data_IF_702533282139
#
_entry.id   IF_702533282139
#
_cell.length_a   1.000
_cell.length_b   1.000
_cell.length_c   1.000
_cell.angle_alpha   90.00
_cell.angle_beta   90.00
_cell.angle_gamma   90.00
#
_symmetry.space_group_name_H-M   'P 1'
#
loop_
_entity.id
_entity.type
_entity.pdbx_description
1 polymer ?
#
# COMPACT_ATOMS: atom_id res chain seq x y z
N UNK A 1 19.30 16.96 -16.92
CA UNK A 1 18.74 17.33 -15.70
C UNK A 1 17.45 17.99 -16.40
N UNK A 2 16.35 17.72 -16.66
CA UNK A 2 15.53 19.20 -17.39
C UNK A 2 14.70 19.83 -16.72
N UNK A 3 14.32 19.00 -14.88
CA UNK A 3 14.06 20.32 -14.15
C UNK A 3 14.38 20.27 -12.73
N UNK A 4 14.38 21.35 -12.38
CA UNK A 4 14.98 21.45 -11.49
C UNK A 4 14.22 22.75 -10.83
N UNK A 5 14.44 22.17 -9.08
CA UNK A 5 13.28 22.69 -8.64
C UNK A 5 14.30 23.05 -7.10
N UNK A 6 13.85 23.92 -6.23
CA UNK A 6 14.14 24.44 -4.80
C UNK A 6 13.22 23.76 -3.61
N UNK A 7 13.47 23.54 -2.64
CA UNK A 7 12.72 23.56 -1.58
C UNK A 7 12.54 24.68 -1.21
N UNK A 8 11.54 24.99 -0.79
CA UNK A 8 11.29 26.09 0.23
C UNK A 8 9.87 25.23 1.82
N UNK A 9 10.14 25.95 2.54
CA UNK A 9 9.48 25.17 3.65
C UNK A 9 8.97 26.35 4.76
N UNK A 10 8.08 26.14 5.49
CA UNK A 10 7.40 26.72 6.78
C UNK A 10 7.12 25.68 7.84
N UNK A 11 7.49 26.31 8.70
CA UNK A 11 6.98 25.30 9.98
C UNK A 11 5.94 26.29 10.93
N UNK A 12 5.23 25.15 11.55
CA UNK A 12 4.25 26.06 12.25
C UNK A 12 3.94 24.66 13.41
N UNK A 13 3.22 25.28 14.27
CA UNK A 13 2.41 24.53 15.31
C UNK A 13 1.49 23.60 14.99
N UNK A 14 1.32 22.62 15.23
CA UNK A 14 0.52 21.11 14.63
C UNK A 14 -0.44 20.81 15.83
N UNK A 15 -0.55 21.30 16.80
CA UNK A 15 -1.23 20.67 18.29
C UNK A 15 -2.56 20.89 18.15
N UNK A 16 -2.61 21.99 17.12
CA UNK A 16 -4.81 21.76 17.14
C UNK A 16 -5.17 21.65 15.76
N UNK A 17 -4.36 20.70 15.31
CA UNK A 17 -4.62 19.68 13.86
C UNK A 17 -3.98 18.26 13.82
N UNK A 18 -4.76 17.72 12.84
CA UNK A 18 -4.60 16.63 12.69
C UNK A 18 -4.25 15.99 11.06
N UNK A 19 -3.86 15.32 10.33
CA UNK A 19 -3.62 14.87 8.92
C UNK A 19 -4.61 14.96 8.49
N UNK A 20 -6.11 14.35 9.10
CA UNK A 20 -6.96 13.85 8.36
C UNK A 20 -8.11 15.58 8.56
N UNK A 21 -7.93 16.53 9.66
CA UNK A 21 -8.80 17.63 9.61
C UNK A 21 -8.06 18.77 8.64
N UNK A 22 -6.63 18.67 8.35
CA UNK A 22 -6.25 19.61 7.57
C UNK A 22 -6.71 18.80 5.76
N UNK A 23 -6.74 17.37 5.66
CA UNK A 23 -6.41 17.02 4.65
C UNK A 23 -8.33 17.45 4.38
N UNK A 24 -9.08 17.56 4.83
CA UNK A 24 -10.44 17.59 4.71
C UNK A 24 -10.55 19.34 4.31
N UNK A 25 -9.54 19.87 4.30
CA UNK A 25 -9.68 21.80 4.55
C UNK A 25 -9.14 22.05 2.71
N UNK A 26 -8.34 20.68 2.94
CA UNK A 26 -7.37 21.30 1.56
C UNK A 26 -7.61 20.51 0.28
N UNK A 27 -8.74 19.22 0.40
CA UNK A 27 -8.92 18.05 -0.46
C UNK A 27 -10.09 18.39 -1.67
N UNK A 28 -10.90 19.58 -1.09
CA UNK A 28 -11.57 20.53 -2.40
C UNK A 28 -10.88 21.22 -2.87
N UNK A 29 -9.93 21.85 -2.45
CA UNK A 29 -9.30 22.51 -3.06
C UNK A 29 -8.17 22.68 -4.54
N UNK A 30 -7.50 21.41 -3.70
CA UNK A 30 -6.24 20.71 -4.26
C UNK A 30 -7.05 19.20 -4.54
N UNK A 31 -7.80 18.74 -5.83
CA UNK A 31 -8.14 17.49 -5.78
C UNK A 31 -6.93 16.75 -6.54
N UNK A 32 -6.88 15.58 -6.76
CA UNK A 32 -5.53 15.05 -6.96
C UNK A 32 -4.44 14.37 -5.87
N UNK A 33 -5.20 14.63 -4.89
CA UNK A 33 -4.08 14.52 -3.89
C UNK A 33 -4.10 13.36 -2.92
N UNK A 34 -3.08 13.41 -1.76
CA UNK A 34 -2.60 12.03 -1.21
C UNK A 34 -2.26 12.55 0.63
N UNK A 35 -3.03 11.06 0.97
CA UNK A 35 -3.08 11.54 2.62
C UNK A 35 -2.35 10.30 2.93
N UNK A 36 -1.14 9.99 3.55
CA UNK A 36 0.02 8.84 4.14
C UNK A 36 -0.04 8.96 5.60
N UNK A 37 -0.47 8.42 6.46
CA UNK A 37 -0.77 8.24 7.78
C UNK A 37 0.06 7.71 8.03
N UNK A 38 1.38 7.45 9.60
CA UNK A 38 2.09 6.19 9.72
C UNK A 38 1.03 6.31 11.65
N UNK A 39 0.82 5.40 12.04
CA UNK A 39 0.24 5.05 13.42
C UNK A 39 1.12 4.29 14.17
N UNK A 40 2.18 4.44 14.08
CA UNK A 40 3.42 4.13 14.69
C UNK A 40 3.57 4.85 15.38
N UNK A 41 2.51 3.73 17.13
CA UNK A 41 2.76 4.00 18.52
C UNK A 41 3.83 4.09 19.32
N UNK A 42 5.18 3.71 19.05
CA UNK A 42 6.21 3.75 19.03
C UNK A 42 7.14 4.55 19.97
N UNK A 43 6.76 5.72 19.88
CA UNK A 43 7.35 7.30 20.44
C UNK A 43 8.28 7.56 19.54
N UNK A 44 8.57 6.69 18.66
CA UNK A 44 10.14 7.28 17.53
C UNK A 44 9.42 8.82 16.94
N UNK A 45 11.27 9.12 16.39
CA UNK A 45 10.99 10.68 16.29
C UNK A 45 10.64 10.49 14.82
N UNK A 46 10.28 9.43 14.27
CA UNK A 46 10.06 9.17 12.97
C UNK A 46 8.44 8.51 12.73
N UNK A 47 7.27 9.26 13.51
CA UNK A 47 6.08 8.94 13.48
C UNK A 47 5.35 10.30 12.74
N UNK A 48 5.74 10.04 11.23
CA UNK A 48 4.99 11.15 10.33
C UNK A 48 4.28 10.63 9.20
N UNK A 49 3.56 11.70 9.41
CA UNK A 49 1.98 11.74 8.30
C UNK A 49 2.26 12.55 7.29
N UNK A 50 1.79 12.43 5.78
CA UNK A 50 2.09 13.11 4.86
C UNK A 50 0.86 13.36 4.24
N UNK A 51 0.67 14.75 3.37
CA UNK A 51 -0.89 15.21 2.54
C UNK A 51 0.12 15.75 1.58
N UNK A 52 -0.19 15.30 0.19
CA UNK A 52 0.67 15.52 -1.17
C UNK A 52 -0.84 16.31 -1.84
N UNK A 53 0.11 17.53 -2.38
CA UNK A 53 -0.64 18.18 -3.13
C UNK A 53 -0.75 19.04 -4.39
N UNK A 54 -1.28 19.20 -5.80
CA UNK A 54 -1.22 19.45 -6.51
C UNK A 54 0.23 18.90 -7.39
N UNK A 55 -0.36 17.96 -8.25
CA UNK A 55 0.74 16.84 -9.00
C UNK A 55 1.11 18.08 -10.17
N UNK A 56 2.13 17.88 -10.13
CA UNK A 56 3.35 18.26 -10.99
C UNK A 56 3.60 17.52 -12.23
N UNK A 57 4.64 15.84 -11.49
CA UNK A 57 4.75 15.33 -13.24
C UNK A 57 4.59 14.00 -12.75
N UNK A 58 3.85 12.72 -13.15
CA UNK A 58 3.80 11.38 -12.93
C UNK A 58 4.07 10.21 -13.88
N UNK A 59 4.72 9.07 -13.40
CA UNK A 59 4.98 8.20 -14.07
C UNK A 59 3.71 7.10 -14.17
N UNK A 60 3.05 6.34 -15.11
CA UNK A 60 2.12 5.44 -14.65
C UNK A 60 2.26 4.07 -15.82
N UNK A 61 1.55 3.27 -15.95
CA UNK A 61 1.38 2.12 -16.85
C UNK A 61 0.06 1.71 -16.60
N UNK A 62 -0.63 1.64 -18.20
CA UNK A 62 -2.06 1.21 -17.77
C UNK A 62 -2.02 1.21 -19.86
N UNK A 63 -2.57 -0.17 -19.78
CA UNK A 63 -2.98 -1.10 -21.38
C UNK A 63 -1.89 -1.37 -22.04
N UNK A 64 -1.05 -1.89 -21.53
CA UNK A 64 0.44 -1.77 -22.35
C UNK A 64 1.13 -0.86 -22.88
N UNK A 65 1.09 0.17 -22.05
CA UNK A 65 2.02 1.55 -22.58
C UNK A 65 2.53 2.17 -21.12
N UNK A 66 3.56 3.26 -21.33
CA UNK A 66 4.30 3.44 -20.36
C UNK A 66 4.10 4.92 -20.50
N UNK A 67 3.54 5.72 -19.88
CA UNK A 67 3.30 7.44 -19.71
C UNK A 67 3.42 8.31 -18.58
N UNK A 68 4.38 8.91 -19.16
CA UNK A 68 5.33 9.71 -18.26
C UNK A 68 5.02 11.24 -18.96
N UNK A 69 4.34 12.09 -18.01
CA UNK A 69 4.01 13.47 -18.12
C UNK A 69 5.05 14.24 -16.90
N UNK A 70 5.08 15.31 -17.50
CA UNK A 70 6.12 16.63 -17.01
C UNK A 70 5.62 17.90 -16.70
N UNK A 71 6.25 18.72 -15.85
CA UNK A 71 5.95 19.80 -15.30
C UNK A 71 5.66 20.28 -16.33
N UNK A 72 6.00 20.37 -17.51
CA UNK A 72 6.30 21.86 -18.33
C UNK A 72 4.65 21.25 -19.87
N UNK A 73 3.58 20.28 -19.35
CA UNK A 73 2.42 19.58 -19.79
C UNK A 73 3.27 18.28 -20.92
N UNK A 74 4.84 18.57 -21.18
CA UNK A 74 5.02 17.29 -22.07
C UNK A 74 4.45 16.18 -21.63
N UNK A 75 4.32 15.24 -22.46
CA UNK A 75 3.73 13.70 -22.15
C UNK A 75 4.78 12.75 -23.27
N UNK A 76 5.64 12.06 -22.90
CA UNK A 76 6.18 10.81 -23.41
C UNK A 76 5.04 9.17 -23.04
N UNK A 77 5.48 8.28 -24.09
CA UNK A 77 4.26 7.06 -23.88
C UNK A 77 5.26 6.53 -24.81
N UNK A 78 5.49 5.35 -24.41
CA UNK A 78 6.37 3.98 -24.60
C UNK A 78 5.40 3.02 -24.24
N UNK A 79 5.51 2.11 -25.58
CA UNK A 79 4.93 1.12 -25.57
C UNK A 79 5.73 -0.25 -24.50
N UNK A 80 4.79 -1.07 -24.30
CA UNK A 80 5.94 -2.34 -23.37
C UNK A 80 5.95 -3.18 -24.46
N UNK A 81 7.31 -3.79 -24.64
CA UNK A 81 7.60 -4.70 -25.31
C UNK A 81 8.16 -5.90 -24.26
N UNK A 82 8.74 -7.01 -24.88
CA UNK A 82 9.47 -7.97 -24.00
C UNK A 82 10.61 -7.85 -23.47
N UNK A 83 11.42 -6.34 -24.02
CA UNK A 83 12.53 -5.98 -23.53
C UNK A 83 11.93 -4.64 -22.26
N UNK A 84 11.11 -4.15 -22.38
CA UNK A 84 11.16 -3.18 -21.53
C UNK A 84 11.31 -3.66 -20.34
N UNK A 85 12.00 -2.67 -19.78
CA UNK A 85 12.35 -2.46 -18.00
C UNK A 85 11.59 -1.24 -17.30
N UNK A 86 11.13 -1.69 -16.49
CA UNK A 86 10.24 -0.78 -15.39
C UNK A 86 11.05 -0.21 -14.82
N UNK A 87 11.90 -0.54 -14.15
CA UNK A 87 12.56 0.02 -12.96
C UNK A 87 13.77 0.88 -13.47
N UNK A 88 14.34 0.68 -15.00
CA UNK A 88 15.31 1.69 -15.46
C UNK A 88 14.10 2.77 -16.39
N UNK A 89 13.07 2.59 -16.49
CA UNK A 89 12.40 3.66 -16.99
C UNK A 89 11.62 3.96 -15.66
N UNK A 90 11.57 3.97 -14.50
CA UNK A 90 11.26 4.80 -13.57
C UNK A 90 12.99 5.45 -12.61
N UNK A 91 13.80 5.07 -13.13
CA UNK A 91 15.21 5.44 -12.62
C UNK A 91 15.20 6.97 -13.61
N UNK A 92 14.82 6.34 -15.11
CA UNK A 92 15.12 7.55 -15.98
C UNK A 92 14.24 8.68 -15.78
N UNK A 93 13.21 8.27 -15.46
CA UNK A 93 12.11 9.42 -15.23
C UNK A 93 12.53 10.32 -14.06
N UNK A 94 12.99 9.80 -12.67
CA UNK A 94 13.96 10.47 -11.78
C UNK A 94 14.89 11.27 -11.59
N UNK A 95 15.46 10.71 -12.64
CA UNK A 95 16.80 11.34 -12.97
C UNK A 95 17.02 12.47 -13.97
N UNK A 96 15.42 12.63 -14.85
CA UNK A 96 15.39 13.88 -15.04
C UNK A 96 14.61 15.14 -14.72
N UNK A 97 14.72 15.18 -13.26
CA UNK A 97 14.60 16.20 -11.71
C UNK A 97 15.83 16.28 -11.10
N UNK A 98 16.62 17.48 -10.53
CA UNK A 98 17.18 17.81 -9.75
C UNK A 98 16.32 18.54 -8.38
N UNK A 99 16.28 18.48 -7.18
CA UNK A 99 15.87 18.89 -6.28
C UNK A 99 16.55 19.04 -5.50
N UNK A 100 16.86 20.44 -4.86
CA UNK A 100 17.76 21.08 -3.95
C UNK A 100 17.34 21.48 -2.97
N UNK A 101 17.75 21.49 -1.63
CA UNK A 101 17.30 21.93 -0.51
C UNK A 101 17.31 21.18 0.67
N UNK A 102 17.10 21.10 1.68
CA UNK A 102 16.83 20.67 3.29
C UNK A 102 16.09 19.72 3.88
N UNK A 103 14.65 20.27 2.47
CA UNK A 103 13.58 18.99 2.72
C UNK A 103 13.31 18.08 1.84
N UNK A 104 14.76 18.12 0.66
CA UNK A 104 14.56 17.12 -0.79
C UNK A 104 13.67 15.60 0.01
N UNK A 105 14.19 15.14 1.08
CA UNK A 105 13.86 13.82 1.63
C UNK A 105 12.52 13.41 1.44
N UNK A 106 11.48 14.54 1.53
CA UNK A 106 10.30 14.57 1.73
C UNK A 106 9.96 14.80 0.55
N UNK A 107 10.50 14.99 -0.39
CA UNK A 107 9.87 15.06 -1.86
C UNK A 107 10.32 13.88 -2.60
N UNK A 108 9.37 13.58 -3.73
CA UNK A 108 8.97 12.13 -4.29
C UNK A 108 7.76 11.61 -5.25
N UNK A 109 7.74 10.79 -5.38
CA UNK A 109 6.69 9.88 -6.20
C UNK A 109 5.81 9.57 -5.05
N UNK A 110 4.30 9.86 -4.70
CA UNK A 110 3.46 8.74 -4.21
C UNK A 110 2.94 8.26 -5.27
N UNK A 111 2.16 7.18 -4.70
CA UNK A 111 1.70 6.29 -6.14
C UNK A 111 1.46 4.73 -5.63
N UNK A 112 0.93 3.82 -6.65
CA UNK A 112 0.75 2.71 -6.03
C UNK A 112 1.35 1.57 -7.46
N UNK A 113 1.66 0.06 -6.93
CA UNK A 113 1.32 -0.55 -8.08
C UNK A 113 0.86 -1.38 -8.00
N UNK A 114 -0.21 -2.10 -9.14
CA UNK A 114 -1.25 -2.96 -9.06
C UNK A 114 -0.55 -4.24 -8.96
N UNK A 115 -1.51 -5.37 -8.14
CA UNK A 115 -0.95 -7.22 -8.38
C UNK A 115 -0.42 -7.22 -9.12
N UNK A 116 -1.00 -6.87 -10.86
CA UNK A 116 -1.15 -7.67 -12.46
C UNK A 116 -0.35 -6.98 -12.61
N UNK A 117 0.40 -5.93 -12.37
CA UNK A 117 1.97 -5.30 -12.90
C UNK A 117 2.57 -6.12 -12.99
N UNK A 118 3.06 -7.58 -12.17
CA UNK A 118 4.08 -8.63 -11.98
C UNK A 118 4.42 -9.10 -13.70
N UNK A 119 3.27 -9.02 -14.34
CA UNK A 119 3.58 -9.31 -15.80
C UNK A 119 4.92 -8.97 -16.58
N UNK A 120 4.85 -7.44 -16.38
CA UNK A 120 6.27 -6.43 -16.49
C UNK A 120 7.28 -6.44 -16.10
N UNK A 121 7.55 -7.16 -14.74
CA UNK A 121 8.44 -7.28 -14.20
C UNK A 121 9.01 -8.47 -14.23
N UNK A 122 8.00 -10.10 -14.17
CA UNK A 122 8.32 -11.53 -14.66
C UNK A 122 7.84 -11.65 -15.79
N UNK A 123 8.42 -12.88 -16.31
CA UNK A 123 7.69 -13.61 -17.41
C UNK A 123 6.85 -14.73 -16.83
N UNK A 124 5.45 -14.31 -16.63
CA UNK A 124 4.56 -14.52 -16.02
C UNK A 124 3.71 -14.54 -16.83
N UNK A 125 2.67 -15.20 -17.58
CA UNK A 125 0.94 -15.15 -17.99
C UNK A 125 0.69 -14.68 -17.11
N UNK A 126 0.20 -13.73 -16.62
CA UNK A 126 -1.04 -12.74 -15.91
C UNK A 126 -2.12 -12.48 -16.82
N UNK A 127 -3.38 -12.82 -16.35
CA UNK A 127 -4.60 -12.32 -17.19
C UNK A 127 -4.54 -10.90 -17.26
N UNK A 128 -4.65 -10.60 -18.73
CA UNK A 128 -4.55 -9.00 -19.50
C UNK A 128 -5.73 -8.35 -18.73
N UNK A 129 -5.81 -6.90 -17.75
CA UNK A 129 -6.23 -6.48 -17.54
C UNK A 129 -7.30 -5.86 -17.95
N UNK A 130 -8.13 -6.24 -18.66
CA UNK A 130 -9.18 -6.13 -19.53
C UNK A 130 -10.95 -6.11 -19.02
N UNK A 131 -10.56 -5.62 -17.48
CA UNK A 131 -12.08 -5.25 -16.50
C UNK A 131 -12.22 -3.89 -16.77
N UNK A 132 -13.38 -3.64 -17.84
CA UNK A 132 -14.33 -2.40 -17.55
C UNK A 132 -14.38 -1.81 -16.00
N UNK A 133 -14.82 -2.91 -15.00
CA UNK A 133 -14.62 -2.52 -13.79
C UNK A 133 -13.26 -2.31 -12.72
N UNK A 134 -12.44 -2.61 -13.42
CA UNK A 134 -11.13 -1.99 -12.64
C UNK A 134 -10.18 -1.25 -13.82
N UNK A 135 -10.43 -0.26 -14.46
CA UNK A 135 -9.61 0.55 -15.53
C UNK A 135 -8.79 1.04 -14.68
N UNK A 136 -8.41 1.43 -13.31
CA UNK A 136 -7.24 1.79 -12.64
C UNK A 136 -6.17 1.29 -13.62
N UNK A 137 -4.86 2.34 -13.55
CA UNK A 137 -3.81 2.12 -14.19
C UNK A 137 -3.11 0.89 -13.72
N UNK A 138 -2.44 -0.08 -14.20
CA UNK A 138 -1.38 -1.30 -13.70
C UNK A 138 -0.60 -0.47 -12.50
N UNK A 139 0.11 0.41 -12.83
CA UNK A 139 1.02 1.30 -12.30
C UNK A 139 0.57 3.21 -12.14
N UNK A 140 1.13 3.93 -10.84
CA UNK A 140 0.47 5.27 -11.05
C UNK A 140 1.38 5.88 -10.27
N UNK A 141 2.49 6.65 -10.25
CA UNK A 141 3.38 7.59 -9.02
C UNK A 141 2.70 8.67 -9.71
N UNK A 142 2.79 9.52 -8.97
CA UNK A 142 2.90 11.20 -8.76
C UNK A 142 3.81 11.97 -8.08
N UNK A 143 4.71 13.21 -8.57
CA UNK A 143 5.29 14.10 -8.04
C UNK A 143 4.06 15.22 -7.67
N UNK A 144 4.39 15.87 -6.62
CA UNK A 144 3.15 16.92 -6.06
C UNK A 144 4.23 17.79 -5.48
N UNK A 145 3.62 19.08 -5.81
CA UNK A 145 4.23 20.53 -5.77
C UNK A 145 4.13 21.34 -4.27
N UNK A 146 3.42 20.61 -3.69
CA UNK A 146 3.53 20.61 -2.22
C UNK A 146 3.41 18.86 -1.41
N UNK A 147 4.19 19.03 -0.25
CA UNK A 147 4.13 18.02 0.78
C UNK A 147 4.18 18.85 2.23
N UNK A 148 2.91 18.52 2.59
CA UNK A 148 2.83 18.84 4.05
C UNK A 148 2.95 17.69 5.34
N UNK A 149 4.10 17.93 6.04
CA UNK A 149 4.77 16.77 6.83
C UNK A 149 3.92 17.09 8.43
N UNK A 150 3.75 16.03 8.91
CA UNK A 150 2.94 16.36 10.25
C UNK A 150 4.01 15.19 10.89
N UNK A 151 4.94 15.87 11.37
CA UNK A 151 5.75 14.91 12.75
C UNK A 151 4.35 14.89 14.24
N UNK A 152 4.22 13.68 14.66
CA UNK A 152 2.99 13.42 15.55
C UNK A 152 3.95 13.60 16.96
N UNK A 153 5.57 13.14 17.21
CA UNK A 153 6.14 13.40 18.12
C UNK A 153 6.47 14.56 18.73
N UNK A 154 6.82 15.47 17.76
CA UNK A 154 6.94 17.21 17.88
C UNK A 154 5.61 18.32 17.92
N UNK A 155 4.49 17.29 17.40
CA UNK A 155 3.32 18.18 17.32
C UNK A 155 3.53 19.57 16.38
N UNK A 156 4.51 18.73 15.23
CA UNK A 156 4.93 20.13 14.10
C UNK A 156 4.52 19.60 12.69
N UNK A 157 4.24 20.59 12.29
CA UNK A 157 3.43 20.70 10.59
C UNK A 157 4.74 21.27 9.51
N UNK A 158 5.04 20.67 9.04
CA UNK A 158 5.99 21.52 7.85
C UNK A 158 5.32 21.27 6.82
N UNK A 159 5.44 22.73 5.90
CA UNK A 159 4.43 23.23 4.95
C UNK A 159 5.92 23.02 3.72
N UNK A 160 5.83 22.50 2.77
CA UNK A 160 7.09 22.03 1.60
C UNK A 160 6.92 22.25 0.24
N UNK A 161 7.01 23.29 -0.09
CA UNK A 161 7.18 23.57 -1.50
C UNK A 161 8.38 23.50 -2.53
N UNK A 162 7.99 22.55 -4.07
CA UNK A 162 8.91 22.90 -4.51
C UNK A 162 8.33 23.76 -5.61
N UNK A 163 9.83 24.76 -5.92
CA UNK A 163 9.77 25.66 -6.78
C UNK A 163 10.47 25.66 -7.62
N UNK A 164 10.17 26.27 -8.93
CA UNK A 164 11.17 26.34 -10.13
C UNK A 164 11.59 28.14 -9.68
N UNK A 165 12.82 28.48 -10.26
CA UNK A 165 12.95 30.05 -10.59
C UNK A 165 12.40 30.69 -10.91
N UNK A 166 12.15 31.62 -10.34
CA UNK A 166 10.89 32.81 -10.79
C UNK A 166 9.48 32.57 -10.50
N UNK A 167 9.56 31.41 -9.68
CA UNK A 167 8.38 31.79 -9.11
C UNK A 167 7.54 32.13 -7.69
N UNK A 168 6.44 32.59 -7.61
CA UNK A 168 5.73 32.91 -6.38
C UNK A 168 5.56 31.84 -5.43
N UNK A 169 6.04 31.73 -3.96
CA UNK A 169 5.11 30.47 -3.23
C UNK A 169 3.54 30.71 -3.00
N UNK A 170 3.52 29.29 -3.12
CA UNK A 170 1.59 29.66 -2.53
C UNK A 170 1.49 28.76 -1.11
N UNK A 171 2.54 29.11 -0.35
CA UNK A 171 3.13 28.36 0.96
C UNK A 171 2.30 28.88 2.00
N UNK A 172 1.41 30.38 1.18
CA UNK A 172 0.55 31.45 2.36
C UNK A 172 -0.78 31.01 2.27
N UNK A 173 -1.30 30.61 0.83
CA UNK A 173 -2.74 29.60 0.39
C UNK A 173 -3.01 28.81 1.04
N UNK A 174 -2.36 27.89 1.44
CA UNK A 174 -2.31 26.32 2.27
C UNK A 174 -2.52 26.94 3.78
N UNK A 175 -1.71 27.74 3.62
CA UNK A 175 -1.49 28.02 5.40
C UNK A 175 -3.01 28.58 6.07
N UNK A 176 -3.36 29.51 5.26
CA UNK A 176 -4.84 30.31 5.20
C UNK A 176 -5.57 29.12 5.19
N UNK A 177 -5.52 28.52 4.74
CA UNK A 177 -6.65 26.84 3.90
C UNK A 177 -6.49 26.06 5.23
N UNK A 178 -5.48 25.74 5.93
CA UNK A 178 -5.18 25.21 7.58
C UNK A 178 -5.68 25.36 8.65
N UNK A 179 -5.56 26.95 8.17
CA UNK A 179 -6.53 28.16 9.62
C UNK A 179 -7.55 28.37 9.45
N UNK A 180 -8.44 28.07 8.22
CA UNK A 180 -9.79 28.28 8.07
C UNK A 180 -10.51 26.94 8.95
N UNK A 181 -11.40 27.10 9.59
CA UNK A 181 -12.48 26.59 10.55
C UNK A 181 -13.44 25.85 9.53
N UNK A 182 -13.48 26.22 8.61
CA UNK A 182 -14.70 25.61 7.90
C UNK A 182 -14.62 24.34 6.46
N UNK A 183 -14.89 23.50 6.44
CA UNK A 183 -14.60 22.92 5.74
C UNK A 183 -15.74 21.85 4.86
N UNK A 184 -15.71 21.91 3.67
CA UNK A 184 -17.15 21.17 3.47
C UNK A 184 -17.11 19.38 3.91
N UNK A 185 -18.80 19.18 4.31
CA UNK A 185 -18.83 17.84 4.72
C UNK A 185 -19.85 17.17 4.02
N UNK A 186 -19.33 16.01 3.45
CA UNK A 186 -20.88 15.64 2.42
C UNK A 186 -20.95 14.13 3.50
N UNK A 187 -22.46 13.81 3.00
CA UNK A 187 -22.74 12.13 3.91
C UNK A 187 -22.04 11.39 2.86
N UNK A 188 -22.01 10.09 3.98
CA UNK A 188 -21.85 8.55 2.92
C UNK A 188 -23.32 7.77 2.82
N UNK A 189 -23.74 6.97 2.18
CA UNK A 189 -24.58 5.32 2.29
C UNK A 189 -24.16 4.80 1.06
N UNK A 190 -24.23 3.85 1.90
CA UNK A 190 -24.51 2.31 1.48
C UNK A 190 -25.47 2.25 0.17
N UNK A 191 -25.37 2.07 -1.34
CA UNK A 191 -26.89 1.80 -1.88
C UNK A 191 -26.85 0.46 -2.65
N UNK A 192 -27.89 -0.05 -2.86
CA UNK A 192 -27.97 -1.79 -2.87
C UNK A 192 -27.05 -2.75 -2.23
N UNK A 193 -27.48 -4.07 -2.49
CA UNK A 193 -26.81 -4.88 -1.65
C UNK A 193 -25.17 -5.47 -1.98
N UNK A 194 -24.65 -5.92 -1.48
CA UNK A 194 -23.21 -6.14 -1.86
C UNK A 194 -23.11 -7.58 -2.23
N UNK A 195 -22.32 -7.16 -3.22
CA UNK A 195 -22.34 -8.45 -4.19
C UNK A 195 -20.70 -9.25 -4.21
N UNK A 196 -20.58 -10.37 -5.03
CA UNK A 196 -19.20 -10.44 -5.11
C UNK A 196 -19.03 -11.87 -6.39
N UNK A 197 -18.11 -11.42 -7.35
CA UNK A 197 -18.11 -11.94 -8.49
C UNK A 197 -17.77 -13.26 -8.38
N UNK A 198 -17.68 -13.86 -6.96
CA UNK A 198 -17.64 -15.30 -6.87
C UNK A 198 -18.02 -15.74 -5.50
N UNK A 199 -18.75 -16.73 -5.56
CA UNK A 199 -19.75 -17.32 -4.37
C UNK A 199 -18.61 -17.74 -3.32
N UNK A 200 -19.40 -18.23 -2.36
CA UNK A 200 -18.48 -18.99 -1.18
C UNK A 200 -18.31 -20.33 -1.64
N UNK A 201 -18.96 -21.19 -2.23
CA UNK A 201 -19.17 -22.27 -2.78
C UNK A 201 -18.04 -22.39 -3.74
N UNK A 202 -18.16 -21.58 -5.01
CA UNK A 202 -16.89 -21.59 -5.95
C UNK A 202 -15.64 -21.08 -5.53
N UNK A 203 -15.68 -20.20 -4.15
CA UNK A 203 -14.07 -19.62 -3.46
C UNK A 203 -13.73 -21.60 -3.12
N UNK A 204 -14.45 -21.97 -1.87
CA UNK A 204 -14.25 -23.14 -1.72
C UNK A 204 -13.46 -24.59 -2.55
N UNK A 205 -14.37 -24.13 -4.05
CA UNK A 205 -13.59 -25.15 -5.05
C UNK A 205 -12.51 -24.69 -5.82
N UNK A 206 -12.22 -23.32 -5.32
CA UNK A 206 -10.51 -22.36 -5.36
C UNK A 206 -10.21 -23.15 -4.36
N UNK A 207 -9.79 -23.31 -3.32
CA UNK A 207 -8.91 -23.89 -2.17
C UNK A 207 -9.12 -25.41 -2.43
N UNK A 208 -10.08 -25.91 -2.65
CA UNK A 208 -9.74 -27.67 -3.24
C UNK A 208 -8.57 -27.73 -4.28
N UNK A 209 -8.90 -26.48 -5.15
CA UNK A 209 -7.86 -26.66 -6.69
C UNK A 209 -6.62 -26.47 -5.91
N UNK A 210 -6.37 -25.35 -4.94
CA UNK A 210 -5.18 -24.82 -4.44
C UNK A 210 -4.18 -25.98 -3.37
N UNK A 211 -5.20 -26.67 -2.31
CA UNK A 211 -4.84 -27.61 -1.97
C UNK A 211 -4.08 -29.25 -2.89
N UNK A 212 -4.81 -29.30 -3.45
CA UNK A 212 -4.59 -30.41 -4.71
C UNK A 212 -2.75 -29.86 -5.46
N UNK A 213 -2.53 -28.52 -5.87
CA UNK A 213 -1.56 -28.13 -5.86
C UNK A 213 0.00 -28.66 -4.86
N UNK A 214 -0.73 -27.99 -3.82
CA UNK A 214 0.32 -28.13 -2.76
C UNK A 214 0.41 -29.69 -1.82
N UNK A 215 -0.39 -30.49 -2.17
CA UNK A 215 -0.43 -32.44 -2.45
C UNK A 215 0.79 -32.91 -3.64
N UNK A 216 0.30 -32.11 -4.49
CA UNK A 216 1.35 -32.52 -5.77
C UNK A 216 2.75 -32.37 -5.66
N UNK A 217 2.78 -31.00 -4.89
CA UNK A 217 3.81 -30.36 -4.44
C UNK A 217 4.68 -29.08 -5.46
N UNK A 218 3.49 -28.34 -6.14
CA UNK A 218 3.81 -27.38 -7.40
C UNK A 218 3.96 -26.33 -6.82
N UNK A 219 3.54 -26.09 -5.33
CA UNK A 219 3.88 -24.68 -4.11
C UNK A 219 3.90 -25.75 -2.63
N UNK A 220 4.54 -24.88 -2.17
CA UNK A 220 4.08 -24.95 -0.59
C UNK A 220 2.85 -24.12 0.33
N UNK A 221 2.44 -23.02 -0.57
CA UNK A 221 1.66 -21.97 -0.02
C UNK A 221 1.15 -21.55 -0.95
N UNK A 222 -0.39 -21.75 -1.35
CA UNK A 222 -0.45 -20.30 -2.41
C UNK A 222 -1.92 -19.61 -1.79
N UNK A 223 -1.77 -18.22 -1.93
CA UNK A 223 -2.96 -17.42 -1.29
C UNK A 223 -3.80 -16.75 -3.02
N UNK A 224 -5.08 -17.76 -2.39
CA UNK A 224 -6.54 -17.19 -3.13
C UNK A 224 -7.47 -16.33 -2.30
N UNK A 225 -7.82 -15.71 -2.91
CA UNK A 225 -8.79 -14.36 -2.54
C UNK A 225 -9.83 -14.66 -3.26
N UNK A 226 -11.12 -13.22 -2.81
CA UNK A 226 -12.17 -12.71 -2.98
C UNK A 226 -12.50 -11.79 -3.18
N UNK A 227 -13.13 -11.10 -3.87
CA UNK A 227 -13.25 -9.83 -4.14
C UNK A 227 -15.27 -9.53 -3.89
N UNK A 228 -15.13 -8.17 -3.52
CA UNK A 228 -16.40 -8.02 -2.81
C UNK A 228 -17.08 -6.20 -3.47
N UNK A 229 -17.91 -6.25 -3.53
CA UNK A 229 -18.30 -5.32 -4.17
C UNK A 229 -19.37 -4.32 -3.95
N UNK A 230 -19.51 -2.61 -3.45
CA UNK A 230 -20.84 -2.74 -2.78
C UNK A 230 -20.81 -0.83 -2.88
N UNK A 231 -21.83 -0.78 -3.79
CA UNK A 231 -22.71 0.14 -4.07
C UNK A 231 -22.58 1.36 -3.45
N UNK A 232 -22.57 2.62 -3.72
CA UNK A 232 -22.23 3.94 -2.43
C UNK A 232 -23.26 5.49 -2.96
N UNK A 233 -23.09 6.12 -2.42
CA UNK A 233 -23.63 7.72 -2.26
C UNK A 233 -22.60 8.35 -1.77
N UNK A 234 -21.94 9.74 -2.08
CA UNK A 234 -21.16 10.99 -1.30
C UNK A 234 -20.09 9.77 -0.83
N UNK A 235 -19.75 10.57 -0.05
CA UNK A 235 -18.29 10.85 0.51
C UNK A 235 -17.64 9.58 0.77
N UNK A 236 -16.82 8.53 0.36
CA UNK A 236 -15.77 7.34 0.41
C UNK A 236 -14.91 8.11 1.41
N UNK A 237 -14.14 9.02 1.62
CA UNK A 237 -13.63 9.46 3.09
C UNK A 237 -14.10 9.34 4.34
N UNK A 238 -14.96 8.99 4.28
CA UNK A 238 -16.20 8.79 5.32
C UNK A 238 -15.48 7.41 6.06
N UNK A 239 -15.18 6.54 4.92
CA UNK A 239 -15.18 5.13 5.14
C UNK A 239 -13.64 4.89 5.44
N UNK A 240 -12.77 5.56 4.97
CA UNK A 240 -11.56 5.82 5.48
C UNK A 240 -11.45 6.19 6.92
N UNK A 241 -12.08 7.08 6.93
CA UNK A 241 -12.31 7.94 8.40
C UNK A 241 -12.98 6.51 9.47
N UNK A 242 -13.81 6.39 8.78
CA UNK A 242 -14.43 4.57 10.01
C UNK A 242 -13.42 3.65 10.02
N UNK A 243 -12.46 3.52 8.93
CA UNK A 243 -11.87 1.95 8.55
C UNK A 243 -10.47 2.42 9.85
N UNK A 244 -9.90 3.49 9.73
CA UNK A 244 -8.80 4.16 10.47
C UNK A 244 -9.24 4.04 12.07
N UNK A 245 -10.07 4.35 12.39
CA UNK A 245 -11.11 3.97 13.62
C UNK A 245 -11.41 2.74 14.02
N UNK A 246 -11.82 1.77 13.35
CA UNK A 246 -11.86 0.39 13.73
C UNK A 246 -10.55 -0.46 13.52
N UNK A 247 -9.53 -0.22 12.83
CA UNK A 247 -8.42 -0.97 12.55
C UNK A 247 -7.22 -0.34 12.29
N UNK A 248 -6.89 0.59 13.19
CA UNK A 248 -5.61 1.67 12.89
C UNK A 248 -4.19 0.54 12.94
N UNK A 249 -3.82 0.73 11.51
CA UNK A 249 -2.32 0.04 11.31
C UNK A 249 -0.96 0.61 10.89
N UNK A 250 -0.09 0.49 10.71
CA UNK A 250 1.16 1.24 10.72
C UNK A 250 0.74 2.03 9.47
N UNK A 251 0.54 1.65 8.23
CA UNK A 251 0.21 2.49 6.85
C UNK A 251 -1.53 2.60 6.95
N UNK A 252 -1.77 3.94 7.27
CA UNK A 252 -3.00 4.60 6.61
C UNK A 252 -2.68 5.41 5.87
N UNK A 253 -4.01 5.07 4.50
CA UNK A 253 -3.55 5.88 3.16
C UNK A 253 -4.90 6.34 2.59
N UNK A 254 -4.89 7.62 2.30
CA UNK A 254 -6.10 7.81 0.87
C UNK A 254 -5.33 8.60 0.03
N UNK A 255 -5.59 8.08 -1.25
CA UNK A 255 -4.86 8.55 -2.76
C UNK A 255 -6.06 8.62 -3.15
N UNK A 256 -6.11 9.99 -3.56
CA UNK A 256 -7.47 10.41 -4.71
C UNK A 256 -6.36 10.69 -6.38
N UNK A 257 -6.78 9.92 -6.88
CA UNK A 257 -6.16 10.00 -8.68
C UNK A 257 -7.11 10.83 -9.52
N UNK A 258 -8.10 10.83 -8.79
CA UNK A 258 -9.27 11.97 -9.38
C UNK A 258 -10.41 10.70 -10.36
N UNK A 259 -9.99 10.20 -11.01
CA UNK A 259 -11.10 9.14 -11.92
C UNK A 259 -11.58 7.73 -10.43
N UNK A 260 -10.35 7.63 -10.01
CA UNK A 260 -10.41 5.99 -8.83
C UNK A 260 -9.84 6.75 -7.14
N UNK A 261 -10.07 5.82 -6.00
CA UNK A 261 -9.36 6.16 -4.88
C UNK A 261 -8.76 4.95 -4.67
N UNK A 262 -7.58 5.05 -3.67
CA UNK A 262 -7.33 4.03 -3.10
C UNK A 262 -6.78 4.54 -1.70
N UNK A 263 -7.55 3.05 -0.51
CA UNK A 263 -7.78 3.90 0.81
C UNK A 263 -7.72 2.70 1.38
N UNK A 264 -6.83 2.31 2.15
CA UNK A 264 -6.69 1.47 3.49
C UNK A 264 -6.14 1.93 4.69
N UNK A 265 -6.09 0.58 5.66
CA UNK A 265 -5.13 0.46 6.70
C UNK A 265 -4.24 -0.67 6.66
N UNK A 266 -3.42 -0.70 5.69
CA UNK A 266 -2.28 -2.02 5.82
C UNK A 266 -1.02 -1.73 7.18
N UNK A 267 -1.16 -3.65 8.06
CA UNK A 267 -0.42 -3.87 8.50
C UNK A 267 1.47 -4.01 7.93
N UNK A 268 1.31 -4.28 7.20
CA UNK A 268 2.29 -4.95 6.60
C UNK A 268 3.15 -4.27 5.16
N UNK A 269 5.02 -4.01 5.43
CA UNK A 269 5.42 -3.31 4.76
C UNK A 269 6.18 -4.54 3.77
N UNK A 270 5.44 -3.94 2.44
CA UNK A 270 6.18 -4.60 1.35
C UNK A 270 7.25 -4.40 1.22
N UNK A 271 7.99 -3.36 0.76
CA UNK A 271 9.74 -3.15 0.88
C UNK A 271 9.62 -1.47 1.46
N UNK A 272 11.06 -1.68 2.29
CA UNK A 272 11.34 -0.05 2.86
C UNK A 272 12.99 -0.43 2.35
N UNK A 273 13.91 1.11 1.50
CA UNK A 273 14.97 1.39 1.72
C UNK A 273 14.79 2.71 1.92
N UNK A 274 16.05 2.58 3.07
CA UNK A 274 16.37 3.75 3.64
C UNK A 274 17.83 3.90 3.91
N UNK A 275 18.44 4.78 3.54
CA UNK A 275 19.69 5.34 3.60
C UNK A 275 21.22 4.18 2.98
N UNK A 276 20.21 3.23 2.00
CA UNK A 276 21.07 1.60 1.29
C UNK A 276 20.55 0.64 2.11
N UNK A 277 19.76 0.94 2.66
CA UNK A 277 19.53 -0.08 3.76
C UNK A 277 17.86 -0.64 3.01
N UNK A 278 18.01 -2.11 2.54
CA UNK A 278 16.66 -2.54 2.32
C UNK A 278 15.99 -3.03 3.28
N UNK A 279 14.54 -3.14 3.53
CA UNK A 279 14.40 -4.32 4.60
C UNK A 279 13.05 -4.62 4.08
N UNK A 280 12.22 -6.08 4.50
CA UNK A 280 11.04 -6.34 4.53
C UNK A 280 10.67 -7.14 5.58
N UNK A 281 9.86 -6.97 6.27
CA UNK A 281 9.09 -7.16 7.81
C UNK A 281 8.18 -8.24 7.59
N UNK A 282 8.34 -9.55 7.57
CA UNK A 282 7.39 -10.72 7.41
C UNK A 282 6.66 -10.41 8.59
N UNK A 283 5.04 -11.10 8.43
CA UNK A 283 4.06 -10.80 9.70
C UNK A 283 3.20 -12.00 9.50
N UNK A 284 3.79 -13.13 10.16
CA UNK A 284 2.79 -14.65 10.51
C UNK A 284 2.45 -14.73 11.64
N UNK A 285 1.30 -15.01 11.97
CA UNK A 285 0.78 -15.54 13.25
C UNK A 285 -0.02 -14.04 13.74
N UNK A 286 -1.53 -13.70 13.93
CA UNK A 286 -1.97 -13.22 14.83
C UNK A 286 -3.10 -13.84 15.76
N UNK A 287 -3.02 -13.39 16.72
CA UNK A 287 -3.77 -13.15 17.77
C UNK A 287 -4.56 -11.92 18.48
N UNK A 288 -5.35 -12.30 18.55
CA UNK A 288 -6.75 -10.54 18.78
C UNK A 288 -6.31 -10.67 20.26
N UNK A 289 -5.78 -9.03 20.56
CA UNK A 289 -6.06 -8.49 21.69
C UNK A 289 -7.17 -8.18 22.17
N UNK A 290 -7.04 -8.85 23.37
CA UNK A 290 -8.13 -8.17 24.52
C UNK A 290 -8.18 -6.94 25.83
N UNK A 291 -7.04 -6.59 25.67
CA UNK A 291 -6.78 -5.78 26.59
C UNK A 291 -6.67 -6.10 28.14
N UNK A 292 -6.59 -7.40 28.66
CA UNK A 292 -6.45 -8.23 29.54
C UNK A 292 -4.87 -8.50 29.52
N UNK A 293 -4.12 -7.79 30.51
CA UNK A 293 -2.66 -8.07 30.17
C UNK A 293 -2.39 -9.81 30.56
N UNK A 294 -3.18 -10.73 31.20
CA UNK A 294 -3.11 -12.18 31.59
C UNK A 294 -3.49 -13.19 30.36
N UNK A 295 -4.76 -12.67 29.43
CA UNK A 295 -5.16 -13.52 28.40
C UNK A 295 -4.44 -13.00 27.03
N UNK A 296 -3.93 -12.07 27.18
CA UNK A 296 -3.09 -11.80 25.85
C UNK A 296 -1.83 -12.13 26.20
N UNK A 297 -1.00 -12.23 27.28
CA UNK A 297 0.11 -13.46 27.47
C UNK A 297 -0.33 -14.91 27.06
N UNK A 298 -1.53 -14.87 27.58
CA UNK A 298 -1.48 -16.89 27.24
C UNK A 298 -1.81 -16.82 25.46
N UNK A 299 -2.46 -16.16 25.12
CA UNK A 299 -2.79 -16.11 23.47
C UNK A 299 -1.14 -15.90 23.14
N UNK A 300 -0.32 -14.85 23.94
CA UNK A 300 0.67 -15.01 23.22
C UNK A 300 1.83 -15.98 23.00
N UNK A 301 1.42 -16.94 24.19
CA UNK A 301 2.11 -18.08 24.33
C UNK A 301 1.73 -19.48 23.46
N UNK A 302 0.05 -19.19 23.40
CA UNK A 302 -0.12 -20.36 22.17
C UNK A 302 0.47 -19.89 21.05
N UNK A 303 0.39 -18.83 20.81
CA UNK A 303 0.78 -18.51 19.02
C UNK A 303 2.41 -18.71 18.80
N UNK A 304 3.23 -18.25 20.14
CA UNK A 304 4.61 -18.89 19.97
C UNK A 304 4.28 -20.20 20.00
N UNK A 305 3.43 -21.33 20.22
CA UNK A 305 3.92 -22.23 20.48
C UNK A 305 3.13 -23.21 19.10
N UNK A 306 2.32 -22.39 18.35
CA UNK A 306 1.81 -22.98 17.43
C UNK A 306 2.23 -23.68 16.06
N UNK A 307 2.88 -24.86 15.84
CA UNK A 307 3.39 -25.25 14.53
C UNK A 307 2.75 -24.90 13.52
N UNK A 308 1.71 -24.47 13.25
CA UNK A 308 1.56 -24.39 11.69
C UNK A 308 2.02 -22.52 11.67
N UNK A 309 1.89 -21.85 12.36
CA UNK A 309 2.13 -20.59 12.42
C UNK A 309 3.73 -20.18 12.56
N UNK A 310 4.20 -21.13 13.20
CA UNK A 310 5.43 -21.05 12.94
C UNK A 310 6.22 -22.05 12.15
N UNK A 311 5.75 -22.96 11.11
CA UNK A 311 6.27 -23.11 9.58
C UNK A 311 6.06 -22.18 9.06
N UNK A 312 4.79 -21.31 8.60
CA UNK A 312 4.06 -20.35 7.54
C UNK A 312 5.56 -19.32 7.76
N UNK A 313 5.67 -18.87 9.23
CA UNK A 313 6.94 -17.81 9.54
C UNK A 313 8.15 -18.03 8.74
N UNK A 314 8.53 -19.34 9.08
CA UNK A 314 9.71 -19.73 8.79
C UNK A 314 10.21 -19.79 7.25
N UNK A 315 8.89 -20.12 6.35
CA UNK A 315 8.84 -19.97 4.86
C UNK A 315 8.47 -18.31 4.34
N UNK A 316 8.14 -17.43 5.52
CA UNK A 316 8.09 -16.44 4.51
C UNK A 316 9.12 -15.68 4.83
N UNK A 317 10.28 -15.98 5.99
CA UNK A 317 11.55 -14.90 6.30
C UNK A 317 12.46 -15.52 5.09
N UNK A 318 12.03 -16.79 4.74
CA UNK A 318 13.33 -17.37 3.60
C UNK A 318 12.61 -16.46 2.85
N UNK A 319 11.39 -16.50 2.12
CA UNK A 319 10.97 -16.00 0.90
C UNK A 319 11.49 -14.85 1.07
N UNK A 320 11.29 -13.50 2.35
CA UNK A 320 12.14 -12.38 1.76
C UNK A 320 13.49 -12.01 1.90
N UNK A 321 14.38 -13.02 2.41
CA UNK A 321 15.80 -13.66 2.01
C UNK A 321 16.42 -13.56 1.19
N UNK A 322 15.36 -14.83 0.29
CA UNK A 322 15.37 -14.80 -1.42
C UNK A 322 15.13 -13.51 -2.07
N UNK A 323 14.06 -13.34 -2.14
CA UNK A 323 13.52 -11.89 -2.80
C UNK A 323 14.93 -11.19 -2.11
N UNK A 324 15.34 -10.69 -1.14
CA UNK A 324 16.18 -9.41 -0.91
C UNK A 324 17.70 -9.62 -2.21
N UNK A 325 17.84 -10.91 -1.52
CA UNK A 325 19.28 -11.18 -2.11
C UNK A 325 19.25 -11.10 -3.72
N UNK A 326 18.11 -10.80 -4.47
CA UNK A 326 18.07 -10.62 -5.73
C UNK A 326 18.75 -9.23 -6.24
N UNK A 327 18.77 -7.89 -5.30
CA UNK A 327 19.31 -6.91 -5.85
C UNK A 327 20.09 -6.23 -4.32
N UNK A 328 20.27 -6.64 -3.02
CA UNK A 328 20.93 -6.52 -1.82
C UNK A 328 22.24 -7.82 -1.29
N UNK A 329 22.84 -7.05 -0.95
CA UNK A 329 24.08 -8.33 -0.03
C UNK A 329 23.68 -7.87 1.17
N UNK A 330 25.01 -8.80 1.60
CA UNK A 330 24.52 -9.22 3.35
C UNK A 330 23.10 -9.04 3.77
N UNK A 331 22.75 -10.25 3.23
CA UNK A 331 21.57 -10.36 3.77
C UNK A 331 21.54 -11.20 4.86
N UNK A 332 20.48 -10.68 5.63
CA UNK A 332 20.46 -10.71 7.41
C UNK A 332 19.21 -10.82 7.56
N UNK A 333 18.86 -11.81 8.85
CA UNK A 333 17.89 -11.39 10.09
C UNK A 333 17.93 -10.30 11.04
N UNK A 334 17.91 -9.68 10.86
CA UNK A 334 18.13 -8.28 12.31
C UNK A 334 17.25 -9.25 13.51
N UNK A 335 15.92 -9.54 13.70
CA UNK A 335 14.97 -10.05 14.85
C UNK A 335 14.10 -11.10 14.30
N UNK A 336 14.34 -12.13 14.82
CA UNK A 336 13.38 -13.17 14.37
C UNK A 336 12.17 -13.62 15.35
N UNK A 337 10.84 -13.16 15.17
CA UNK A 337 9.61 -13.56 15.49
C UNK A 337 9.67 -12.67 16.71
N UNK A 338 9.39 -11.94 16.70
CA UNK A 338 9.41 -10.78 18.01
C UNK A 338 8.06 -10.63 18.04
N UNK A 339 7.41 -10.45 19.26
CA UNK A 339 6.01 -10.22 20.22
C UNK A 339 5.61 -8.59 19.25
N UNK A 340 4.86 -8.46 18.65
CA UNK A 340 4.58 -6.48 18.79
C UNK A 340 3.01 -6.66 19.20
N UNK A 341 2.51 -6.12 20.35
CA UNK A 341 1.05 -5.58 20.20
C UNK A 341 0.73 -4.09 19.26
N UNK A 342 -0.11 -4.26 19.00
CA UNK A 342 -0.84 -3.18 18.23
C UNK A 342 -2.65 -3.08 18.91
N UNK A 343 -3.13 -2.33 19.29
CA UNK A 343 -4.37 -1.70 19.57
C UNK A 343 -5.32 -3.26 19.85
N UNK A 344 -5.62 -3.70 18.72
CA UNK A 344 -6.43 -5.23 18.81
C UNK A 344 -5.89 -6.10 18.17
N UNK A 345 -4.63 -6.54 18.27
CA UNK A 345 -4.45 -7.83 17.76
C UNK A 345 -2.64 -7.85 18.17
N UNK A 346 -2.34 -9.01 18.71
CA UNK A 346 -0.70 -9.45 18.56
C UNK A 346 0.12 -10.05 17.22
N UNK A 347 0.99 -9.35 17.15
CA UNK A 347 1.52 -9.97 15.49
C UNK A 347 3.18 -10.67 15.99
N UNK A 348 3.37 -11.82 15.31
CA UNK A 348 4.76 -12.35 14.82
C UNK A 348 5.51 -11.16 14.45
N UNK A 349 6.60 -10.88 13.91
CA UNK A 349 7.09 -10.30 13.32
C UNK A 349 8.56 -10.31 13.41
N UNK A 350 9.22 -10.83 11.83
CA UNK A 350 10.46 -10.71 12.30
C UNK A 350 11.20 -9.67 11.23
N UNK A 351 12.10 -9.38 11.02
CA UNK A 351 12.90 -8.32 9.85
C UNK A 351 14.09 -9.06 9.21
N UNK A 352 13.78 -9.21 7.81
CA UNK A 352 15.20 -9.36 7.26
C UNK A 352 15.51 -8.25 6.46
N UNK A 353 17.14 -7.70 6.57
CA UNK A 353 17.64 -6.79 5.98
C UNK A 353 18.75 -6.95 4.77
N UNK A 354 19.26 -6.26 3.86
CA UNK A 354 20.26 -6.47 3.22
C UNK A 354 20.75 -4.82 3.03
N UNK A 355 22.37 -4.87 2.27
CA UNK A 355 22.91 -3.36 1.80
C UNK A 355 22.27 -3.45 0.38
N UNK A 356 22.01 -2.04 -0.42
CA UNK A 356 22.25 -2.03 -1.60
C UNK A 356 23.41 -1.32 -2.05
N UNK A 357 24.01 -1.60 -3.01
CA UNK A 357 25.14 -1.22 -3.79
C UNK A 357 24.74 0.67 -4.14
N UNK A 358 25.75 1.40 -3.84
CA UNK A 358 25.51 3.27 -4.32
C UNK A 358 25.57 3.19 -5.90
N UNK A 359 25.57 2.06 -6.58
CA UNK A 359 25.07 2.59 -7.91
C UNK A 359 24.15 1.74 -8.28
N UNK A 360 23.79 1.12 -7.43
CA UNK A 360 22.49 0.24 -8.05
C UNK A 360 21.15 0.91 -8.09
N UNK A 361 19.91 0.39 -8.66
CA UNK A 361 18.83 1.08 -8.64
C UNK A 361 17.79 0.82 -7.89
N UNK A 362 17.16 1.34 -6.78
CA UNK A 362 17.37 0.81 -5.46
C UNK A 362 15.03 0.58 -5.97
N UNK A 363 14.82 1.39 -7.39
CA UNK A 363 13.58 0.89 -7.64
C UNK A 363 13.40 -1.30 -7.78
N UNK A 364 14.56 -1.25 -8.08
CA UNK A 364 15.25 -2.33 -8.83
C UNK A 364 14.63 -3.46 -7.69
N UNK A 365 14.87 -3.28 -6.68
CA UNK A 365 14.56 -3.54 -4.79
C UNK A 365 13.22 -3.91 -4.92
N UNK A 366 12.44 -3.47 -4.59
CA UNK A 366 11.05 -3.30 -4.64
C UNK A 366 10.53 -4.23 -5.72
N UNK A 367 10.98 -3.74 -7.11
CA UNK A 367 10.38 -4.67 -8.24
C UNK A 367 10.88 -6.31 -8.03
N UNK A 368 11.70 -6.46 -7.35
CA UNK A 368 12.59 -7.56 -7.57
C UNK A 368 12.00 -8.56 -6.23
N UNK A 369 11.25 -7.63 -5.43
CA UNK A 369 10.59 -8.10 -4.09
C UNK A 369 9.38 -8.72 -4.57
N UNK A 370 8.92 -7.89 -5.34
CA UNK A 370 7.08 -7.86 -5.92
C UNK A 370 6.71 -9.04 -6.36
N UNK A 371 5.07 -9.80 -5.96
CA UNK A 371 4.48 -8.84 -5.33
C UNK A 371 4.75 -10.18 -3.84
N UNK A 372 4.78 -9.33 -2.70
CA UNK A 372 4.86 -10.08 -1.54
C UNK A 372 4.35 -11.13 -1.45
N UNK A 373 5.63 -12.25 -1.06
CA UNK A 373 4.74 -13.56 -0.74
C UNK A 373 3.89 -14.00 0.09
N UNK A 374 3.23 -13.12 1.44
CA UNK A 374 1.81 -13.34 1.97
C UNK A 374 0.88 -13.19 1.08
N UNK A 375 1.44 -12.20 -0.47
CA UNK A 375 -0.03 -12.36 -0.94
C UNK A 375 0.12 -13.27 -2.48
N UNK A 376 1.11 -13.90 -2.30
CA UNK A 376 1.29 -14.79 -3.46
C UNK A 376 1.44 -16.04 -3.59
N UNK A 377 2.76 -16.42 -2.83
CA UNK A 377 2.80 -18.00 -2.20
C UNK A 377 4.57 -18.13 -2.35
N UNK A 378 4.83 -19.77 -2.47
CA UNK A 378 5.74 -20.11 -2.53
C UNK A 378 6.03 -21.71 -2.90
N UNK A 379 6.34 -21.61 -4.05
CA UNK A 379 7.78 -20.56 -5.08
C UNK A 379 6.95 -19.65 -5.65
N UNK A 380 7.27 -18.29 -5.78
CA UNK A 380 6.45 -17.26 -5.62
C UNK A 380 6.09 -17.12 -7.62
N UNK A 381 7.02 -17.84 -8.20
CA UNK A 381 6.43 -17.69 -9.54
C UNK A 381 5.37 -18.27 -10.19
N UNK A 382 5.75 -19.82 -9.84
CA UNK A 382 4.95 -21.02 -9.91
C UNK A 382 3.35 -20.50 -9.32
N UNK A 383 3.84 -20.62 -7.80
CA UNK A 383 2.28 -19.42 -7.12
C UNK A 383 0.90 -18.54 -7.99
N UNK A 384 1.96 -17.61 -8.43
CA UNK A 384 1.64 -16.85 -9.37
C UNK A 384 0.93 -17.46 -10.87
N UNK A 385 1.55 -18.02 -12.00
CA UNK A 385 1.05 -18.89 -12.46
C UNK A 385 -0.62 -19.55 -11.84
N UNK A 386 -0.37 -20.32 -10.91
CA UNK A 386 -1.68 -20.69 -10.72
C UNK A 386 -2.56 -19.90 -10.54
N UNK A 387 -2.18 -19.07 -9.59
CA UNK A 387 -3.16 -17.68 -8.85
C UNK A 387 -4.12 -17.13 -10.03
N UNK A 388 -3.30 -17.05 -11.37
CA UNK A 388 -4.02 -16.51 -12.65
C UNK A 388 -4.69 -17.52 -12.84
N UNK A 389 -4.29 -18.97 -12.98
CA UNK A 389 -5.28 -20.23 -13.63
C UNK A 389 -6.67 -20.56 -12.84
N UNK A 390 -6.55 -19.77 -11.82
CA UNK A 390 -7.66 -20.53 -10.57
C UNK A 390 -8.46 -19.36 -10.52
N UNK A 391 -8.07 -18.21 -10.47
CA UNK A 391 -9.06 -16.80 -9.67
C UNK A 391 -9.88 -16.46 -11.19
N UNK A 392 -9.09 -16.28 -12.50
CA UNK A 392 -9.67 -16.33 -13.43
C UNK A 392 -10.16 -14.80 -13.40
N UNK A 393 -9.71 -13.45 -12.99
CA UNK A 393 -10.25 -12.45 -12.33
C UNK A 393 -8.77 -11.74 -12.09
N UNK A 394 -8.19 -10.18 -12.60
CA UNK A 394 -7.66 -9.57 -12.23
C UNK A 394 -7.38 -9.01 -10.61
N UNK A 395 -6.47 -9.12 -10.00
CA UNK A 395 -6.85 -8.76 -8.40
C UNK A 395 -6.49 -6.71 -8.51
N UNK A 396 -6.19 -6.14 -9.58
CA UNK A 396 -5.86 -5.02 -9.64
C UNK A 396 -4.73 -4.54 -8.04
N UNK A 397 -5.44 -3.21 -7.34
CA UNK A 397 -4.15 -2.91 -6.63
C UNK A 397 -4.35 -4.17 -5.35
N UNK A 398 -5.49 -4.46 -4.93
CA UNK A 398 -5.37 -5.71 -3.89
C UNK A 398 -3.79 -6.99 -3.97
N UNK A 399 -3.47 -6.69 -3.35
CA UNK A 399 -1.82 -7.41 -3.07
C UNK A 399 -0.92 -7.27 -3.76
N UNK A 400 -0.78 -5.64 -4.64
CA UNK A 400 0.15 -4.78 -4.88
C UNK A 400 1.38 -4.01 -3.62
N UNK A 401 1.20 -2.95 -3.77
CA UNK A 401 2.18 -1.69 -3.16
C UNK A 401 1.45 -0.52 -3.44
N UNK A 402 1.63 0.02 -2.17
CA UNK A 402 1.43 1.43 -2.35
C UNK A 402 2.18 2.22 -1.45
N UNK A 403 2.57 3.67 -1.49
CA UNK A 403 3.46 4.44 -0.38
C UNK A 403 4.80 5.66 -1.56
N UNK A 404 5.91 5.24 -0.86
CA UNK A 404 6.39 6.68 -1.52
C UNK A 404 7.82 6.21 -2.08
N UNK A 405 8.17 6.96 -3.02
CA UNK A 405 9.56 6.91 -3.47
C UNK A 405 10.45 7.98 -3.84
N UNK A 406 11.38 8.17 -3.03
CA UNK A 406 11.82 9.46 -3.05
C UNK A 406 13.32 9.63 -3.94
N UNK A 407 13.58 10.61 -4.27
CA UNK A 407 15.07 11.08 -5.23
C UNK A 407 16.22 10.84 -4.88
N UNK A 408 16.86 10.04 -3.71
CA UNK A 408 17.88 10.03 -2.79
C UNK A 408 17.76 8.53 -2.95
N UNK A 409 16.82 8.02 -3.45
CA UNK A 409 16.74 6.30 -3.60
C UNK A 409 15.75 5.62 -2.21
N UNK A 410 15.45 6.30 -1.40
CA UNK A 410 14.55 5.81 0.11
C UNK A 410 13.34 5.38 -0.82
N UNK A 411 12.66 4.35 -0.54
CA UNK A 411 11.65 3.88 -0.97
C UNK A 411 10.85 3.39 0.39
N UNK A 412 9.53 3.55 0.77
CA UNK A 412 8.50 3.10 1.65
C UNK A 412 7.40 2.45 1.13
N UNK A 413 6.93 1.07 0.78
CA UNK A 413 5.94 0.62 0.25
C UNK A 413 5.13 -0.24 1.06
N UNK A 414 3.91 0.41 1.18
CA UNK A 414 3.32 -0.97 2.21
C UNK A 414 2.49 -1.92 1.19
N UNK A 415 1.78 -3.31 1.69
CA UNK A 415 1.15 -3.92 1.10
C UNK A 415 -0.20 -3.49 0.68
N UNK A 416 -0.82 -3.38 -0.05
CA UNK A 416 -2.08 -2.94 -0.66
C UNK A 416 -3.28 -4.03 -0.05
N UNK A 417 -3.38 -4.53 1.42
CA UNK A 417 -4.47 -5.14 1.75
C UNK A 417 -5.48 -4.38 2.68
N UNK A 418 -6.36 -4.49 3.30
CA UNK A 418 -7.21 -3.66 4.10
C UNK A 418 -7.90 -2.82 3.59
N UNK A 419 -7.98 -2.87 2.14
CA UNK A 419 -7.98 -1.16 1.40
C UNK A 419 -9.01 -1.42 0.41
N UNK A 420 -9.39 -0.22 -0.07
CA UNK A 420 -10.73 -0.66 -0.90
C UNK A 420 -10.41 0.49 -1.78
N UNK A 421 -11.07 0.12 -3.15
CA UNK A 421 -10.56 0.73 -4.68
C UNK A 421 -12.03 1.52 -4.68
N UNK A 422 -12.29 2.95 -4.45
CA UNK A 422 -13.63 3.56 -4.99
C UNK A 422 -13.05 3.95 -6.34
N UNK A 423 -14.34 3.47 -6.89
CA UNK A 423 -14.36 3.92 -8.78
C UNK A 423 -15.70 3.92 -8.88
N UNK A 424 -16.60 5.00 -9.64
CA UNK A 424 -18.02 4.73 -10.53
C UNK A 424 -18.97 4.82 -9.36
N UNK A 425 -18.76 4.95 -8.17
CA UNK A 425 -19.14 4.97 -6.97
C UNK A 425 -19.91 3.72 -6.21
N UNK A 426 -18.92 2.97 -6.81
CA UNK A 426 -18.64 1.61 -5.94
C UNK A 426 -17.44 1.07 -5.52
N UNK A 427 -17.36 0.92 -4.34
CA UNK A 427 -16.46 0.07 -3.27
C UNK A 427 -16.10 -1.29 -3.77
N UNK A 428 -14.71 -1.59 -4.23
CA UNK A 428 -14.28 -2.93 -4.54
C UNK A 428 -13.29 -3.08 -3.37
N UNK A 429 -13.32 -4.33 -2.91
CA UNK A 429 -12.55 -4.71 -1.59
C UNK A 429 -12.40 -6.02 -1.59
N UNK A 430 -11.19 -6.89 -0.96
CA UNK A 430 -10.82 -7.92 -1.20
C UNK A 430 -9.65 -8.71 -0.34
N UNK A 431 -10.09 -9.78 0.07
CA UNK A 431 -9.03 -10.71 0.77
C UNK A 431 -8.82 -12.47 0.27
N UNK A 432 -7.89 -12.42 0.76
CA UNK A 432 -7.51 -13.77 0.68
C UNK A 432 -6.86 -15.06 1.86
N UNK A 433 -6.48 -15.77 1.44
CA UNK A 433 -6.09 -16.90 2.48
C UNK A 433 -5.08 -17.64 1.70
N UNK A 434 -4.30 -18.32 2.77
CA UNK A 434 -2.83 -19.03 2.80
C UNK A 434 -3.30 -20.38 2.94
N UNK A 435 -3.37 -21.13 1.24
CA UNK A 435 -3.27 -21.92 1.21
C UNK A 435 -2.54 -22.90 1.43
N UNK A 436 -2.61 -24.59 2.31
CA UNK A 436 -1.44 -25.44 2.37
C UNK A 436 -2.10 -26.74 2.16
N UNK A 437 -1.35 -27.91 2.27
CA UNK A 437 -1.74 -29.53 1.89
C UNK A 437 -2.43 -30.01 3.03
N UNK A 438 -2.71 -29.44 4.26
CA UNK A 438 -3.52 -29.24 5.23
C UNK A 438 -4.41 -28.31 5.93
N UNK A 439 -5.05 -27.45 4.78
CA UNK A 439 -6.07 -26.59 4.45
C UNK A 439 -7.56 -27.07 4.55
N UNK A 440 -8.69 -26.23 4.90
CA UNK A 440 -9.54 -26.72 5.36
C UNK A 440 -10.47 -25.96 4.47
N UNK A 441 -11.50 -26.21 3.53
CA UNK A 441 -12.06 -25.03 2.61
C UNK A 441 -13.10 -24.43 3.42
N UNK A 442 -13.76 -24.67 4.25
CA UNK A 442 -14.57 -23.98 5.20
C UNK A 442 -13.87 -23.10 6.28
N UNK A 443 -12.88 -23.43 6.15
CA UNK A 443 -11.95 -22.84 7.41
C UNK A 443 -11.21 -21.63 6.52
N UNK A 444 -10.97 -22.07 5.28
CA UNK A 444 -10.35 -20.71 4.25
C UNK A 444 -11.46 -19.46 4.03
N UNK A 445 -12.52 -19.76 4.02
CA UNK A 445 -13.62 -19.35 3.57
C UNK A 445 -14.32 -18.24 5.17
N UNK A 446 -14.06 -19.15 6.14
CA UNK A 446 -14.50 -18.31 7.25
C UNK A 446 -12.73 -17.32 7.38
N UNK A 447 -12.14 -17.58 7.13
CA UNK A 447 -10.82 -16.29 7.27
C UNK A 447 -11.00 -15.30 6.35
N UNK A 448 -11.18 -15.52 5.08
CA UNK A 448 -11.21 -14.67 4.42
C UNK A 448 -12.76 -13.79 5.00
N UNK A 449 -13.64 -14.07 4.94
CA UNK A 449 -14.90 -13.40 5.83
C UNK A 449 -14.25 -12.67 6.80
N UNK A 450 -13.41 -13.40 7.57
CA UNK A 450 -12.95 -12.25 8.79
C UNK A 450 -12.05 -10.98 8.81
N UNK A 451 -11.26 -11.65 7.40
CA UNK A 451 -10.68 -10.49 7.41
C UNK A 451 -11.02 -9.16 6.56
N UNK A 452 -12.46 -9.53 5.92
CA UNK A 452 -13.15 -8.53 4.59
C UNK A 452 -14.14 -7.65 6.53
N UNK A 453 -13.90 -8.44 7.75
CA UNK A 453 -14.81 -7.90 8.71
C UNK A 453 -14.70 -6.68 9.20
N UNK A 454 -13.63 -6.10 9.14
CA UNK A 454 -13.45 -4.25 9.49
C UNK A 454 -13.52 -3.72 8.34
N UNK A 455 -13.52 -4.43 7.32
CA UNK A 455 -13.72 -3.51 5.82
C UNK A 455 -15.51 -2.76 5.81
N UNK A 456 -16.08 -4.32 6.16
CA UNK A 456 -17.77 -4.10 5.82
C UNK A 456 -17.79 -3.23 7.34
N UNK A 457 -17.65 -3.60 8.66
CA UNK A 457 -18.22 -2.62 9.36
C UNK A 457 -17.76 -1.33 9.31
N UNK A 458 -16.69 -0.80 8.62
CA UNK A 458 -16.04 0.30 8.38
C UNK A 458 -17.18 1.10 7.09
N UNK A 459 -17.64 0.22 6.65
CA UNK A 459 -18.79 0.79 5.30
C UNK A 459 -20.07 0.97 6.29
N UNK A 460 -20.51 0.23 7.33
CA UNK A 460 -21.97 0.16 8.11
C UNK A 460 -21.71 1.70 9.20
N UNK A 461 -20.04 1.40 9.72
CA UNK A 461 -20.02 3.31 10.10
C UNK A 461 -19.88 4.37 9.87
N UNK A 462 -19.12 4.50 8.40
CA UNK A 462 -19.32 5.46 7.58
C UNK A 462 -20.52 6.08 7.42
N UNK A 463 -21.94 5.64 7.72
CA UNK A 463 -23.06 5.95 7.19
C UNK A 463 -23.64 6.63 8.31
N UNK A 464 -23.37 6.46 9.74
CA UNK A 464 -23.97 6.87 10.53
C UNK A 464 -22.72 8.00 11.38
N UNK A 465 -21.72 8.17 10.75
CA UNK A 465 -20.79 9.07 11.72
C UNK A 465 -21.34 10.41 11.26
N UNK A 466 -21.14 11.02 12.79
CA UNK A 466 -21.47 12.63 12.32
C UNK A 466 -20.62 13.46 12.13
N UNK A 467 -19.99 14.32 11.51
CA UNK A 467 -18.90 15.42 10.82
C UNK A 467 -18.38 16.23 12.20
#
# INVERSE_FOLDING_TARGET
>A
MDYTFKTISRKILGDLHTPVSIYLKVRDVYPKSALLESSDFHGNENSLSYIALCPLASIGINNGECTAVFPDGKSEVTALTATFNVAEAMNTFLKRFSIEGPDRKVCGLFGYTAFDAVRYFENIPVMEAHHEENDAPDMLYILYKYVLVFNHFKNELTLVELMQSGENSGLQEIETLIENRNYASYNFQATGPETSPVSGEEYKAMVREGIRHCLRGDVFQIVLSRRFEQPFKGDDFKVYRALRSINPSPYLFYFDFGGFRIFGSSPETHCKVADGHASIDPIAGTAFRTGDVALDRQRTEALLADPKENAEHIMLVDLARNDLSRNAHDVQVDFYKEVQYYSHVIHLVSRVSGEIDADSNPIKTYIDTFPAGTLSGAPKVRAMQLITDIEKHNRGAYGGCIGFIGFDGDLNQAITIRTFVSRGNVLYYQAGAGIVAKSNDERELQEVNNKLGALKKAIDLATTLIN
#
